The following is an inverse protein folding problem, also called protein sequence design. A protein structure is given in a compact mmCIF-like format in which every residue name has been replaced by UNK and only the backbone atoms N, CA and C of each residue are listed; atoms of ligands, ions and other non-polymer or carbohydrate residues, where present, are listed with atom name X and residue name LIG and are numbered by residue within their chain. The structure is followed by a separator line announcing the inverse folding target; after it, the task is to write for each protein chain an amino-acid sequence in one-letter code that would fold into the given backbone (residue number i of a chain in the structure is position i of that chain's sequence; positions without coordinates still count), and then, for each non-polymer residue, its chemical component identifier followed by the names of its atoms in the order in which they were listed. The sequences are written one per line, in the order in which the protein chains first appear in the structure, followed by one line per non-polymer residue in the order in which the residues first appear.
data_IF_053733815975
#
_entry.id   IF_053733815975
#
_cell.length_a   1.000
_cell.length_b   1.000
_cell.length_c   1.000
_cell.angle_alpha   90.00
_cell.angle_beta   90.00
_cell.angle_gamma   90.00
#
_symmetry.space_group_name_H-M   'P 1'
#
loop_
_entity.id
_entity.type
_entity.pdbx_description
1 polymer ?
#
# COMPACT_ATOMS: atom_id res chain seq x y z
N UNK A 1 2.06 4.98 29.76
CA UNK A 1 2.60 5.84 28.63
C UNK A 1 2.05 4.49 27.45
N UNK A 2 1.19 4.95 26.21
CA UNK A 2 0.49 4.18 25.16
C UNK A 2 1.97 3.10 24.72
N UNK A 3 1.20 1.57 24.79
CA UNK A 3 2.22 0.89 24.22
C UNK A 3 2.36 1.06 22.85
N UNK A 4 1.45 1.77 21.53
CA UNK A 4 1.37 2.10 20.26
C UNK A 4 2.75 3.07 20.01
N UNK A 5 2.84 3.63 20.78
CA UNK A 5 3.91 5.34 21.10
C UNK A 5 5.03 5.01 21.12
N UNK A 6 5.17 3.66 21.99
CA UNK A 6 6.74 3.39 22.54
C UNK A 6 7.03 2.88 21.34
N UNK A 7 6.67 1.69 20.53
CA UNK A 7 6.40 0.76 19.71
C UNK A 7 7.02 1.94 18.31
N UNK A 8 6.61 2.41 17.99
CA UNK A 8 6.59 3.72 16.82
C UNK A 8 8.10 4.41 17.36
N UNK A 9 8.10 5.03 18.64
CA UNK A 9 9.43 5.59 18.98
C UNK A 9 10.55 4.70 18.70
N UNK A 10 10.90 3.21 19.22
CA UNK A 10 11.90 2.22 19.20
C UNK A 10 11.96 2.31 17.26
N UNK A 11 11.04 2.18 16.59
CA UNK A 11 11.41 2.01 15.28
C UNK A 11 11.96 3.67 14.55
N UNK A 12 11.22 4.15 15.03
CA UNK A 12 12.02 5.95 14.90
C UNK A 12 13.51 5.90 15.27
N UNK A 13 13.52 5.26 16.24
CA UNK A 13 15.19 5.48 16.81
C UNK A 13 16.17 4.42 15.99
N UNK A 14 15.45 3.22 15.04
CA UNK A 14 16.31 2.51 14.51
C UNK A 14 17.77 3.18 13.16
N UNK A 15 18.61 2.72 13.39
CA UNK A 15 19.21 2.74 12.35
C UNK A 15 19.25 2.64 10.82
N UNK A 16 18.31 1.36 10.35
CA UNK A 16 17.94 0.86 9.61
C UNK A 16 16.61 0.52 9.73
N UNK A 17 15.53 0.14 9.17
CA UNK A 17 14.16 -0.19 8.56
C UNK A 17 14.18 -1.28 7.78
N UNK A 18 13.02 -2.20 7.91
CA UNK A 18 12.80 -2.82 7.08
C UNK A 18 11.25 -2.58 6.65
N UNK A 19 10.62 -1.76 5.46
CA UNK A 19 9.56 -1.59 5.10
C UNK A 19 9.13 -2.17 3.68
N UNK A 20 7.86 -2.51 4.55
CA UNK A 20 7.20 -2.91 2.58
C UNK A 20 6.65 -1.64 2.25
N UNK A 21 6.98 -1.43 1.43
CA UNK A 21 6.28 -1.13 0.01
C UNK A 21 4.98 -1.16 -0.88
N UNK A 22 4.18 -0.73 -1.24
CA UNK A 22 3.21 -1.34 -1.78
C UNK A 22 2.31 0.02 -2.96
N UNK A 23 2.30 -0.71 -4.08
CA UNK A 23 1.92 0.17 -5.36
C UNK A 23 0.73 -0.61 -6.09
N UNK A 24 -0.43 -0.41 -6.42
CA UNK A 24 -1.52 -0.91 -7.06
C UNK A 24 -1.68 0.06 -8.30
N UNK A 25 -1.23 -0.03 -9.32
CA UNK A 25 -1.27 0.82 -10.56
C UNK A 25 -3.25 0.79 -11.16
N UNK A 26 -3.31 1.94 -11.59
CA UNK A 26 -4.50 2.13 -12.24
C UNK A 26 -5.10 0.95 -12.85
N UNK A 27 -3.89 0.38 -13.75
CA UNK A 27 -4.36 -1.12 -14.45
C UNK A 27 -4.95 -1.99 -13.79
N UNK A 28 -5.03 -2.11 -12.83
CA UNK A 28 -5.17 -3.04 -11.98
C UNK A 28 -4.74 -4.43 -11.87
N UNK A 29 -3.67 -4.28 -12.50
CA UNK A 29 -3.04 -5.96 -13.06
C UNK A 29 -2.18 -6.47 -12.08
N UNK A 30 -2.09 -5.99 -10.65
CA UNK A 30 -1.83 -6.30 -9.53
C UNK A 30 -1.26 -5.58 -8.63
N UNK A 31 -0.42 -6.62 -7.19
CA UNK A 31 -0.16 -5.73 -6.20
C UNK A 31 1.22 -5.34 -6.34
N UNK A 32 2.40 -4.54 -6.51
CA UNK A 32 3.64 -4.44 -6.52
C UNK A 32 3.65 -4.22 -5.11
N UNK A 33 4.67 -5.32 -4.40
CA UNK A 33 5.66 -5.77 -2.94
C UNK A 33 6.63 -5.66 -3.11
N UNK A 34 7.37 -4.59 -2.32
CA UNK A 34 9.00 -4.53 -1.93
C UNK A 34 8.86 -4.81 -0.63
N UNK A 35 9.65 -5.01 -0.61
CA UNK A 35 10.43 -5.07 0.96
C UNK A 35 11.97 -4.64 0.94
N UNK A 36 12.08 -3.48 1.09
CA UNK A 36 13.23 -2.57 0.96
C UNK A 36 13.76 -2.20 2.74
N UNK A 37 15.10 -2.25 2.40
CA UNK A 37 15.84 -1.75 3.80
C UNK A 37 16.21 -0.20 3.50
N UNK A 38 15.61 0.92 4.44
CA UNK A 38 15.49 1.92 4.30
C UNK A 38 16.74 2.93 5.64
N UNK A 39 18.18 3.13 5.36
CA UNK A 39 19.12 4.06 6.70
C UNK A 39 19.26 5.15 6.41
N UNK A 40 19.41 5.67 7.21
CA UNK A 40 19.36 7.17 7.09
C UNK A 40 18.35 8.35 7.20
N UNK A 41 18.65 9.30 7.07
CA UNK A 41 17.30 10.19 6.13
C UNK A 41 17.23 11.41 5.74
N UNK A 42 16.53 12.28 5.16
CA UNK A 42 16.87 13.57 3.92
C UNK A 42 17.92 13.22 2.94
N UNK A 43 18.57 13.88 2.87
CA UNK A 43 19.67 13.58 1.55
C UNK A 43 20.15 12.42 1.54
N UNK A 44 20.98 11.76 2.89
CA UNK A 44 21.88 11.34 3.14
C UNK A 44 21.12 9.56 3.45
N UNK A 45 19.42 9.79 2.93
CA UNK A 45 18.65 8.49 3.19
C UNK A 45 19.53 7.34 1.62
N UNK A 46 19.54 6.41 2.29
CA UNK A 46 20.33 4.94 1.51
C UNK A 46 18.31 3.88 1.37
N UNK A 47 18.46 3.25 0.49
CA UNK A 47 17.50 2.38 0.01
C UNK A 47 18.02 1.60 -0.55
N UNK A 48 17.67 0.06 -0.45
CA UNK A 48 18.55 -1.61 -0.95
C UNK A 48 17.02 -2.07 -0.82
N UNK A 49 16.65 -2.34 -2.19
CA UNK A 49 15.73 -3.10 -2.28
C UNK A 49 16.24 -4.40 -1.78
N UNK A 50 15.64 -5.46 -1.10
CA UNK A 50 15.41 -6.52 -0.41
C UNK A 50 14.74 -7.59 -1.27
N UNK A 51 13.59 -7.79 -1.46
CA UNK A 51 13.17 -8.52 -2.49
C UNK A 51 11.86 -7.54 -3.26
N UNK A 52 11.51 -7.79 -4.04
CA UNK A 52 10.34 -7.30 -5.22
C UNK A 52 9.69 -8.19 -5.62
N UNK A 53 8.09 -8.23 -5.83
CA UNK A 53 7.43 -9.38 -6.77
C UNK A 53 5.90 -8.84 -7.03
N UNK A 54 5.41 -9.11 -8.28
CA UNK A 54 4.21 -8.49 -8.49
C UNK A 54 3.32 -9.50 -8.56
N UNK A 55 2.20 -9.28 -7.81
CA UNK A 55 0.97 -10.43 -7.53
C UNK A 55 -0.11 -10.08 -8.28
N UNK A 56 -0.76 -11.21 -9.54
CA UNK A 56 -1.84 -10.63 -9.89
C UNK A 56 -3.10 -10.35 -9.34
N UNK A 57 -4.02 -9.73 -9.56
CA UNK A 57 -5.09 -9.55 -9.01
C UNK A 57 -6.11 -10.48 -9.74
N UNK A 58 -6.91 -11.35 -9.14
CA UNK A 58 -7.96 -12.23 -9.07
C UNK A 58 -9.14 -11.38 -10.51
N UNK A 59 -9.74 -11.91 -11.27
CA UNK A 59 -10.63 -11.45 -11.65
C UNK A 59 -11.69 -10.92 -11.13
N UNK A 60 -11.91 -11.81 -9.54
CA UNK A 60 -13.50 -11.06 -9.01
C UNK A 60 -13.00 -9.81 -8.63
N UNK A 61 -11.46 -9.89 -8.12
CA UNK A 61 -11.12 -8.18 -7.52
C UNK A 61 -11.18 -7.41 -8.52
N UNK A 62 -10.15 -7.50 -9.86
CA UNK A 62 -10.71 -6.19 -11.10
C UNK A 62 -12.40 -6.14 -11.14
N UNK A 63 -12.81 -6.88 -11.53
CA UNK A 63 -14.19 -6.11 -11.86
C UNK A 63 -14.92 -5.87 -10.74
N UNK A 64 -14.86 -6.11 -9.18
CA UNK A 64 -15.61 -5.49 -8.06
C UNK A 64 -14.81 -3.84 -8.09
N UNK A 65 -13.43 -3.64 -8.24
CA UNK A 65 -12.75 -2.56 -8.40
C UNK A 65 -13.41 -1.37 -9.70
N UNK A 66 -13.27 -2.36 -10.17
CA UNK A 66 -13.79 -1.62 -11.74
C UNK A 66 -15.25 -0.93 -11.44
N UNK A 67 -16.04 -1.49 -10.83
CA UNK A 67 -17.23 -0.96 -10.42
C UNK A 67 -17.48 0.72 -9.69
N UNK A 68 -16.02 0.89 -8.95
CA UNK A 68 -16.24 2.41 -8.32
C UNK A 68 -14.68 2.96 -8.73
N UNK A 69 -13.81 2.43 -9.79
CA UNK A 69 -13.09 2.84 -10.51
C UNK A 69 -13.17 4.14 -11.36
N UNK A 70 -12.76 5.18 -11.62
CA UNK A 70 -12.82 6.49 -12.28
C UNK A 70 -14.25 6.92 -12.79
N UNK A 71 -15.42 6.49 -11.52
CA UNK A 71 -16.46 6.86 -12.09
C UNK A 71 -17.25 8.29 -11.26
N UNK A 72 -18.13 8.83 -11.73
CA UNK A 72 -18.49 10.14 -10.66
C UNK A 72 -19.46 9.87 -9.68
N UNK A 73 -20.29 8.61 -10.47
CA UNK A 73 -21.30 8.42 -9.72
C UNK A 73 -20.96 7.15 -9.05
N UNK A 74 -21.07 6.61 -7.65
CA UNK A 74 -20.58 5.00 -6.91
C UNK A 74 -21.54 4.95 -5.87
N UNK A 75 -21.95 3.97 -5.75
CA UNK A 75 -22.90 3.64 -4.86
C UNK A 75 -21.77 4.01 -3.23
N UNK A 76 -22.19 5.09 -2.39
CA UNK A 76 -21.01 4.80 -1.03
C UNK A 76 -20.88 3.96 0.20
N UNK A 77 -22.21 3.29 0.05
CA UNK A 77 -22.17 1.59 0.89
C UNK A 77 -20.98 0.72 -0.20
N UNK A 78 -20.99 0.85 -1.13
CA UNK A 78 -20.21 -0.54 -1.77
C UNK A 78 -18.94 -0.10 -1.60
N UNK A 79 -18.42 1.58 -2.08
CA UNK A 79 -17.27 2.15 -1.76
C UNK A 79 -17.06 1.87 -0.53
N UNK A 80 -18.03 1.87 0.23
CA UNK A 80 -16.84 1.88 1.88
C UNK A 80 -16.34 0.40 2.37
N UNK A 81 -17.39 -0.44 2.40
CA UNK A 81 -17.07 -1.74 2.01
C UNK A 81 -16.01 -2.37 1.08
N UNK A 82 -15.46 -1.92 -0.18
CA UNK A 82 -14.38 -2.21 -1.17
C UNK A 82 -13.33 -1.78 0.20
N UNK A 83 -13.72 -0.60 0.06
CA UNK A 83 -11.59 0.34 1.16
C UNK A 83 -11.73 -1.39 2.24
N UNK A 84 -11.85 -1.78 3.07
CA UNK A 84 -12.30 -2.85 4.16
C UNK A 84 -11.55 -3.94 3.63
N UNK A 85 -12.22 -4.39 2.56
CA UNK A 85 -12.11 -5.42 1.09
C UNK A 85 -10.60 -5.70 0.63
N UNK A 86 -10.37 -4.49 0.10
CA UNK A 86 -8.92 -3.88 -0.40
C UNK A 86 -7.92 -4.20 0.52
N UNK A 87 -8.41 -3.76 1.77
CA UNK A 87 -7.04 -3.56 2.56
C UNK A 87 -6.62 -5.14 3.04
N UNK A 88 -7.77 -5.38 3.42
CA UNK A 88 -7.98 -7.24 3.66
C UNK A 88 -7.15 -8.28 2.77
N UNK A 89 -7.29 -8.25 1.29
CA UNK A 89 -6.91 -8.42 0.17
C UNK A 89 -5.34 -8.14 0.43
N UNK A 90 -5.09 -7.37 0.11
CA UNK A 90 -3.41 -6.87 0.32
C UNK A 90 -2.69 -7.21 1.37
N UNK A 91 -3.33 -7.49 2.60
CA UNK A 91 -2.81 -8.07 3.61
C UNK A 91 -2.64 -9.44 3.65
N UNK A 92 -3.20 -9.82 3.08
CA UNK A 92 -3.28 -11.46 2.76
C UNK A 92 -2.27 -11.41 1.65
N UNK A 93 -2.62 -10.87 0.65
CA UNK A 93 -1.14 -10.85 -0.37
C UNK A 93 0.37 -10.45 -0.18
N UNK A 94 0.52 -9.86 1.00
CA UNK A 94 1.65 -9.48 1.80
C UNK A 94 2.21 -10.95 2.49
N UNK A 95 0.94 -11.44 3.62
CA UNK A 95 1.24 -12.89 4.08
C UNK A 95 2.02 -13.56 3.41
N UNK A 96 1.13 -13.69 2.16
CA UNK A 96 1.82 -14.79 1.33
C UNK A 96 3.00 -14.69 1.01
N UNK A 97 3.03 -13.23 0.40
CA UNK A 97 4.48 -13.00 -0.54
C UNK A 97 5.75 -13.04 0.67
N UNK A 98 5.73 -13.05 2.52
CA UNK A 98 6.74 -13.47 3.29
C UNK A 98 6.67 -14.31 3.23
N UNK A 99 5.85 -15.02 3.50
CA UNK A 99 6.07 -16.51 3.52
C UNK A 99 6.65 -17.11 2.14
N UNK A 100 6.92 -17.00 0.97
CA UNK A 100 7.31 -17.18 -0.26
C UNK A 100 8.86 -16.62 -0.14
N UNK A 101 9.19 -15.55 1.23
CA UNK A 101 10.70 -14.95 0.81
C UNK A 101 11.30 -15.40 1.74
N UNK A 102 10.35 -16.33 2.74
CA UNK A 102 10.92 -16.64 4.14
C UNK A 102 11.58 -15.71 5.06
N UNK A 103 10.51 -14.50 4.82
CA UNK A 103 10.93 -13.48 5.53
C UNK A 103 9.70 -13.13 6.96
N UNK A 104 10.18 -13.22 8.39
CA UNK A 104 8.82 -13.34 9.60
C UNK A 104 8.98 -11.93 9.35
N UNK A 105 7.28 -12.07 10.03
CA UNK A 105 6.52 -10.76 10.14
C UNK A 105 7.30 -9.76 11.54
N UNK A 106 7.93 -10.23 11.80
CA UNK A 106 8.25 -9.75 13.41
C UNK A 106 9.34 -8.83 12.58
N UNK A 107 10.28 -9.41 11.60
CA UNK A 107 11.42 -8.48 10.97
C UNK A 107 11.10 -7.04 10.10
N UNK A 108 9.93 -7.18 10.10
CA UNK A 108 9.08 -5.67 9.46
C UNK A 108 8.85 -4.85 10.27
N UNK A 109 9.24 -3.69 9.89
CA UNK A 109 8.78 -2.13 10.88
C UNK A 109 7.91 -1.71 10.44
N UNK A 110 7.39 -1.73 9.30
CA UNK A 110 6.55 -0.72 8.29
C UNK A 110 5.99 -1.30 7.33
N UNK A 111 4.76 -0.86 7.46
CA UNK A 111 4.04 -1.02 5.54
C UNK A 111 3.73 0.01 5.36
N UNK A 112 4.27 0.80 3.79
CA UNK A 112 4.17 2.20 2.76
C UNK A 112 2.88 1.49 2.16
N UNK A 113 1.92 1.91 2.01
CA UNK A 113 0.60 1.15 1.44
C UNK A 113 0.41 2.66 0.60
N UNK A 114 0.59 2.56 -0.60
CA UNK A 114 -0.36 3.78 -1.23
C UNK A 114 -1.46 3.57 -1.76
N UNK A 115 -2.24 2.49 -1.41
CA UNK A 115 -3.84 1.57 -1.69
C UNK A 115 -3.90 2.08 -2.94
N UNK A 116 -5.44 1.79 -3.80
CA UNK A 116 -5.83 1.76 -4.72
C UNK A 116 -6.51 3.15 -4.84
N UNK A 117 -6.32 3.52 -5.48
CA UNK A 117 -6.40 4.95 -6.76
C UNK A 117 -8.09 4.58 -7.22
N UNK A 118 -8.87 5.24 -6.47
CA UNK A 118 -10.44 5.50 -7.06
C UNK A 118 -10.65 6.68 -7.94
N UNK A 119 -10.33 7.50 -7.48
CA UNK A 119 -10.83 8.64 -8.72
C UNK A 119 -9.49 9.97 -8.37
N UNK A 120 -9.11 10.00 -9.53
CA UNK A 120 -8.45 11.13 -9.47
C UNK A 120 -8.28 12.39 -9.93
N UNK A 121 -8.45 13.83 -9.26
CA UNK A 121 -8.94 14.86 -9.69
C UNK A 121 -8.10 16.27 -8.99
N UNK A 122 -6.91 16.03 -9.71
CA UNK A 122 -6.20 17.22 -9.86
C UNK A 122 -6.64 18.48 -10.46
N UNK A 123 -6.77 19.77 -10.14
CA UNK A 123 -7.04 20.72 -10.53
C UNK A 123 -6.96 21.00 -12.29
N UNK A 124 -5.91 19.98 -12.51
CA UNK A 124 -5.51 20.17 -14.15
C UNK A 124 -6.52 18.94 -14.88
N UNK A 125 -6.98 18.69 -14.27
CA UNK A 125 -8.48 17.32 -14.99
C UNK A 125 -9.54 17.85 -14.71
N UNK A 126 -10.03 18.03 -13.44
CA UNK A 126 -11.59 18.95 -13.28
C UNK A 126 -11.65 20.46 -13.77
N UNK A 127 -10.47 21.54 -13.67
CA UNK A 127 -10.45 22.56 -14.60
C UNK A 127 -11.17 23.70 -13.35
N UNK A 128 -12.13 23.17 -12.44
CA UNK A 128 -12.87 23.84 -11.47
C UNK A 128 -12.24 24.67 -10.66
N UNK A 129 -12.26 25.73 -11.09
CA UNK A 129 -11.22 27.42 -9.92
C UNK A 129 -12.16 26.85 -8.45
N UNK A 130 -13.27 26.82 -8.39
CA UNK A 130 -13.68 27.13 -7.05
C UNK A 130 -13.05 25.99 -5.64
N UNK A 131 -12.80 24.38 -6.53
CA UNK A 131 -12.86 23.67 -5.77
C UNK A 131 -10.89 23.31 -5.60
#
# INVERSE_FOLDING_TARGET
MNKHILHLSRIAGKESRNIIGLMSGTSLDGLDIALCNISGSGRNMKLRIVHFATLPYDVFFKEEVKTIFSRELVDLRKLTLLNEWIGKTHAAMINQQLEAWAVPKTDIDLIASHGQTIYHAPLSLHQNQIF
#
